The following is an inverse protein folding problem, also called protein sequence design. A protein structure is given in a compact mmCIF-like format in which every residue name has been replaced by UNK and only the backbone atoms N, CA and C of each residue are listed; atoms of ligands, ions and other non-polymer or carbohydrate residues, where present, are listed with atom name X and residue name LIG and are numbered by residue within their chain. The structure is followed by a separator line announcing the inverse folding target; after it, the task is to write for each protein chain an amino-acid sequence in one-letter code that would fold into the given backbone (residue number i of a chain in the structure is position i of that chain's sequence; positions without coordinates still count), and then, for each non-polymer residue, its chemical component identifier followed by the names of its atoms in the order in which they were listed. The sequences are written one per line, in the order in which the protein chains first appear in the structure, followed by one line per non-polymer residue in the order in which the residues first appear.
data_IF_764001606693
#
_entry.id   IF_764001606693
#
_cell.length_a   1.000
_cell.length_b   1.000
_cell.length_c   1.000
_cell.angle_alpha   90.00
_cell.angle_beta   90.00
_cell.angle_gamma   90.00
#
_symmetry.space_group_name_H-M   'P 1'
#
loop_
_entity.id
_entity.type
_entity.pdbx_description
1 polymer ?
#
# COMPACT_ATOMS: atom_id res chain seq x y z
N UNK A 1 -14.80 2.85 -12.80
CA UNK A 1 -15.25 3.86 -11.85
C UNK A 1 -16.05 3.27 -10.66
N UNK A 2 -15.21 2.26 -9.52
CA UNK A 2 -16.34 1.80 -8.24
C UNK A 2 -16.61 2.96 -7.24
N UNK A 3 -17.67 3.56 -7.36
CA UNK A 3 -17.53 4.19 -6.54
C UNK A 3 -18.36 3.33 -4.50
N UNK A 4 -17.74 3.10 -4.17
CA UNK A 4 -18.00 2.38 -2.85
C UNK A 4 -18.28 4.01 -1.77
N UNK A 5 -19.94 4.14 -1.63
CA UNK A 5 -20.34 5.07 -0.56
C UNK A 5 -20.39 3.91 0.64
N UNK A 6 -19.34 4.08 1.66
CA UNK A 6 -20.32 3.75 2.75
C UNK A 6 -20.60 4.23 3.85
N UNK A 7 -21.67 4.63 4.27
CA UNK A 7 -22.16 5.50 5.66
C UNK A 7 -21.66 4.73 6.53
N UNK A 8 -20.75 5.35 7.38
CA UNK A 8 -20.16 5.37 8.55
C UNK A 8 -20.08 6.08 9.15
N UNK A 9 -21.01 6.49 10.32
CA UNK A 9 -21.59 7.71 11.44
C UNK A 9 -20.70 9.08 10.86
N UNK A 10 -21.91 9.36 10.13
CA UNK A 10 -22.54 10.63 9.29
C UNK A 10 -20.55 11.22 8.46
N UNK A 11 -20.72 10.63 7.61
CA UNK A 11 -19.41 11.21 6.58
C UNK A 11 -19.62 10.66 5.34
N UNK A 12 -18.97 10.86 4.05
CA UNK A 12 -18.78 10.80 2.99
C UNK A 12 -17.12 10.13 2.68
N UNK A 13 -17.30 9.38 2.53
CA UNK A 13 -16.05 8.56 1.38
C UNK A 13 -16.26 8.18 0.25
N UNK A 14 -15.11 8.72 -0.57
CA UNK A 14 -15.08 8.70 -2.13
C UNK A 14 -13.91 7.94 -2.76
N UNK A 15 -14.06 6.98 -3.04
CA UNK A 15 -12.53 6.18 -3.49
C UNK A 15 -12.86 6.00 -4.97
N UNK A 16 -11.18 6.91 -5.57
CA UNK A 16 -11.19 6.00 -6.79
C UNK A 16 -9.97 5.61 -7.03
N UNK A 17 -9.78 4.53 -7.85
CA UNK A 17 -9.21 3.64 -8.51
C UNK A 17 -9.08 3.26 -9.72
N UNK A 18 -7.77 3.44 -10.53
CA UNK A 18 -7.09 2.60 -11.77
C UNK A 18 -6.24 2.01 -11.79
N UNK A 19 -6.73 0.70 -12.21
CA UNK A 19 -5.21 -0.41 -12.11
C UNK A 19 -5.10 -0.96 -13.42
N UNK A 20 -4.14 -1.33 -13.84
CA UNK A 20 -3.40 -2.09 -15.13
C UNK A 20 -2.53 -2.98 -14.94
N UNK A 21 -2.84 -4.05 -15.53
CA UNK A 21 -1.91 -5.46 -14.86
C UNK A 21 -1.57 -5.80 -16.73
N UNK A 22 -0.47 -6.28 -16.75
CA UNK A 22 0.33 -6.85 -17.69
C UNK A 22 0.66 -7.91 -17.63
N UNK A 23 1.00 -9.09 -18.38
CA UNK A 23 2.02 -10.25 -18.42
C UNK A 23 2.61 -10.30 -19.93
N UNK A 24 4.07 -10.14 -19.66
CA UNK A 24 4.77 -11.02 -20.40
C UNK A 24 5.41 -12.16 -20.45
N UNK A 25 5.74 -12.99 -20.79
CA UNK A 25 5.99 -13.94 -20.89
C UNK A 25 5.87 -14.52 -19.65
N UNK A 26 7.19 -14.35 -18.87
CA UNK A 26 7.05 -15.21 -17.51
C UNK A 26 7.14 -13.60 -16.09
N UNK A 27 6.90 -12.82 -16.78
CA UNK A 27 6.80 -11.51 -16.51
C UNK A 27 5.42 -10.71 -16.47
N UNK A 28 4.97 -10.32 -15.21
CA UNK A 28 3.87 -9.92 -14.44
C UNK A 28 3.82 -8.01 -14.12
N UNK A 29 3.42 -7.58 -14.83
CA UNK A 29 3.68 -5.93 -14.55
C UNK A 29 2.28 -5.52 -13.76
N UNK A 30 2.17 -4.69 -12.48
CA UNK A 30 1.03 -4.34 -11.99
C UNK A 30 1.39 -2.56 -11.73
N UNK A 31 0.61 -1.59 -11.81
CA UNK A 31 0.31 -0.20 -11.80
C UNK A 31 -1.14 -0.01 -11.25
N UNK A 32 -1.27 0.33 -9.91
CA UNK A 32 -2.60 0.99 -9.22
C UNK A 32 -2.81 2.18 -8.66
N UNK A 33 -3.42 3.10 -9.37
CA UNK A 33 -3.44 4.67 -8.73
C UNK A 33 -4.78 5.24 -7.83
N UNK A 34 -4.68 4.84 -6.65
CA UNK A 34 -5.67 4.75 -5.97
C UNK A 34 -5.82 6.67 -5.42
N UNK A 35 -7.25 7.16 -5.49
CA UNK A 35 -7.45 8.65 -4.91
C UNK A 35 -8.54 8.40 -4.08
N UNK A 36 -8.67 8.82 -2.69
CA UNK A 36 -9.37 8.58 -1.51
C UNK A 36 -9.56 9.79 -0.94
N UNK A 37 -10.69 10.37 -0.86
CA UNK A 37 -11.36 11.82 -0.49
C UNK A 37 -12.07 10.89 0.82
N UNK A 38 -12.20 11.74 2.13
CA UNK A 38 -13.02 11.38 3.29
C UNK A 38 -13.35 13.20 3.56
N UNK A 39 -14.70 13.18 4.19
CA UNK A 39 -15.05 14.31 4.36
C UNK A 39 -15.95 13.95 5.54
N UNK A 40 -15.36 13.98 6.84
CA UNK A 40 -16.77 13.58 8.14
C UNK A 40 -17.50 15.03 8.38
N UNK A 41 -18.33 14.54 9.36
CA UNK A 41 -19.01 15.25 10.21
C UNK A 41 -17.97 16.26 10.71
N UNK A 42 -17.04 15.64 11.85
CA UNK A 42 -16.21 16.07 12.43
C UNK A 42 -14.90 16.56 11.28
N UNK A 43 -15.09 17.95 10.93
CA UNK A 43 -13.77 18.35 9.78
C UNK A 43 -12.76 18.33 10.18
N UNK A 44 -12.15 18.06 11.39
CA UNK A 44 -10.59 18.60 11.46
C UNK A 44 -10.36 16.79 11.33
N UNK A 45 -10.65 16.09 10.59
CA UNK A 45 -10.28 14.14 10.41
C UNK A 45 -10.58 14.07 9.01
N UNK A 46 -11.22 15.51 8.08
CA UNK A 46 -11.36 15.23 7.00
C UNK A 46 -9.86 14.96 6.01
N UNK A 47 -9.93 14.44 5.00
CA UNK A 47 -8.59 14.23 4.55
C UNK A 47 -8.48 13.90 3.36
N UNK A 48 -7.53 13.88 2.59
CA UNK A 48 -7.58 13.73 1.09
C UNK A 48 -6.04 12.20 0.77
N UNK A 49 -5.91 11.08 0.10
CA UNK A 49 -4.70 10.81 0.27
C UNK A 49 -4.78 10.45 -1.26
N UNK A 50 -3.62 9.62 -1.93
CA UNK A 50 -3.63 8.87 -3.20
C UNK A 50 -2.00 7.64 -2.76
N UNK A 51 -2.85 6.90 -3.50
CA UNK A 51 -1.96 6.21 -3.18
C UNK A 51 -1.25 5.52 -5.00
N UNK A 52 0.01 5.44 -4.97
CA UNK A 52 0.54 4.44 -6.26
C UNK A 52 1.14 3.29 -5.50
N UNK A 53 0.80 1.84 -6.22
CA UNK A 53 1.02 0.97 -6.22
C UNK A 53 1.80 0.32 -7.49
N UNK A 54 3.07 -0.28 -7.42
CA UNK A 54 3.21 -0.57 -9.10
C UNK A 54 4.12 -1.65 -8.25
N UNK A 55 4.20 -3.17 -9.05
CA UNK A 55 5.23 -4.81 -9.30
C UNK A 55 5.38 -4.88 -10.37
N UNK A 56 6.27 -6.12 -10.22
CA UNK A 56 7.04 -6.91 -11.00
C UNK A 56 7.05 -7.69 -10.38
N UNK A 57 6.64 -9.24 -11.11
CA UNK A 57 7.47 -10.59 -10.86
C UNK A 57 7.92 -10.76 -11.78
N UNK A 58 8.69 -11.99 -11.36
CA UNK A 58 9.06 -12.45 -12.81
C UNK A 58 9.12 -14.21 -11.81
N UNK A 59 8.67 -15.07 -13.22
CA UNK A 59 8.64 -16.79 -12.86
C UNK A 59 10.01 -17.17 -13.16
N UNK A 60 10.30 -18.21 -12.61
CA UNK A 60 11.56 -18.65 -13.14
C UNK A 60 11.55 -20.30 -12.16
N UNK A 61 10.34 -21.59 -13.00
CA UNK A 61 9.71 -22.46 -12.13
C UNK A 61 11.37 -22.90 -11.66
N UNK A 62 11.33 -23.39 -10.23
CA UNK A 62 9.86 -23.16 -9.28
C UNK A 62 10.39 -22.18 -8.08
N UNK A 63 10.68 -20.97 -8.90
CA UNK A 63 11.42 -19.65 -7.91
C UNK A 63 10.30 -18.90 -8.70
N UNK A 64 9.61 -17.80 -8.01
CA UNK A 64 9.38 -16.72 -8.20
C UNK A 64 10.06 -15.60 -7.11
N UNK A 65 9.90 -14.78 -8.21
CA UNK A 65 10.72 -13.29 -7.41
C UNK A 65 9.53 -12.25 -7.65
N UNK A 66 9.92 -11.14 -6.81
CA UNK A 66 8.51 -10.13 -6.49
C UNK A 66 9.31 -8.71 -6.51
N UNK A 67 9.12 -7.66 -6.83
CA UNK A 67 9.77 -6.35 -6.54
C UNK A 67 8.55 -5.53 -6.31
N UNK A 68 7.91 -4.93 -4.94
CA UNK A 68 6.70 -3.68 -5.36
C UNK A 68 7.20 -2.73 -5.04
N UNK A 69 6.37 -1.75 -5.23
CA UNK A 69 6.76 0.13 -4.31
C UNK A 69 5.58 0.46 -4.32
N UNK A 70 5.13 0.89 -3.12
CA UNK A 70 4.41 1.98 -2.90
C UNK A 70 4.77 3.03 -2.49
N UNK A 71 4.35 4.12 -2.98
CA UNK A 71 3.98 5.15 -2.44
C UNK A 71 2.54 6.02 -1.90
N UNK A 72 2.22 6.18 -1.08
CA UNK A 72 0.93 6.93 -0.01
C UNK A 72 1.06 8.30 0.32
N UNK A 73 1.03 9.33 -0.02
CA UNK A 73 0.45 10.41 0.53
C UNK A 73 -0.87 10.85 0.70
N UNK A 74 -0.77 11.74 2.29
CA UNK A 74 -2.23 11.97 2.77
C UNK A 74 -1.81 13.21 3.23
N UNK A 75 -2.96 14.31 3.30
CA UNK A 75 -2.96 15.31 3.54
C UNK A 75 -4.58 15.84 4.32
N UNK A 76 -4.35 16.23 5.73
CA UNK A 76 -5.51 16.93 6.18
C UNK A 76 -6.22 18.05 5.69
N UNK A 77 -7.43 17.97 5.72
CA UNK A 77 -8.09 19.17 5.48
C UNK A 77 -7.38 20.35 7.05
N UNK A 78 -7.68 20.04 7.72
CA UNK A 78 -7.80 21.50 8.68
C UNK A 78 -6.19 20.60 9.95
N UNK A 79 -6.08 21.94 10.90
CA UNK A 79 -5.23 21.88 11.54
C UNK A 79 -5.77 20.94 12.82
N UNK A 80 -4.87 19.97 13.38
CA UNK A 80 -4.53 19.48 14.20
C UNK A 80 -4.82 20.20 15.45
N UNK A 81 -5.65 20.00 16.05
CA UNK A 81 -6.30 20.79 17.74
C UNK A 81 -4.72 20.84 18.60
N UNK A 82 -4.41 19.61 18.72
CA UNK A 82 -3.12 19.61 19.50
C UNK A 82 -1.70 20.15 19.22
N UNK A 83 -1.68 20.02 17.53
CA UNK A 83 -0.36 20.97 17.08
C UNK A 83 0.11 21.95 16.85
N UNK A 84 -1.64 22.09 16.08
CA UNK A 84 -1.99 23.61 15.28
C UNK A 84 -1.69 23.22 14.04
N UNK A 85 -1.02 21.91 13.34
CA UNK A 85 -0.69 21.87 12.02
C UNK A 85 -1.84 21.76 11.24
N UNK A 86 -1.63 21.83 10.18
CA UNK A 86 -2.11 20.62 8.84
C UNK A 86 -1.20 19.63 8.66
N UNK A 87 -1.68 18.48 9.03
CA UNK A 87 -0.80 17.04 8.88
C UNK A 87 -0.24 16.55 7.24
N UNK A 88 0.62 16.12 7.28
CA UNK A 88 0.91 15.78 5.94
C UNK A 88 1.56 14.54 5.92
N UNK A 89 1.53 13.69 5.50
CA UNK A 89 2.23 11.95 5.83
C UNK A 89 2.66 11.61 4.09
N UNK A 90 3.51 11.05 4.33
CA UNK A 90 4.01 10.49 3.05
C UNK A 90 4.95 9.20 3.31
N UNK A 91 4.37 8.20 2.54
CA UNK A 91 5.06 6.75 3.02
C UNK A 91 5.31 6.20 1.77
N UNK A 92 6.44 5.58 2.00
CA UNK A 92 7.04 4.96 0.62
C UNK A 92 7.33 3.28 1.41
N UNK A 93 6.95 2.66 0.63
CA UNK A 93 7.15 0.98 1.07
C UNK A 93 7.71 0.02 -0.09
N UNK A 94 9.13 -0.22 0.19
CA UNK A 94 9.58 -1.67 -1.20
C UNK A 94 9.08 -2.47 -0.33
N UNK A 95 9.03 -3.90 -1.22
CA UNK A 95 9.26 -4.87 -0.62
C UNK A 95 9.68 -5.82 -1.71
N UNK A 96 10.92 -6.51 -1.37
CA UNK A 96 11.57 -7.37 -2.22
C UNK A 96 10.94 -9.19 -1.56
N UNK A 97 10.45 -10.05 -2.54
CA UNK A 97 10.18 -11.48 -2.52
C UNK A 97 10.28 -12.34 -3.41
N UNK A 98 11.07 -13.31 -2.58
CA UNK A 98 11.22 -14.72 -3.29
C UNK A 98 10.24 -16.02 -2.80
N UNK A 99 9.74 -16.61 -3.74
CA UNK A 99 8.81 -17.70 -3.52
C UNK A 99 9.55 -19.11 -4.05
N UNK A 100 9.82 -20.12 -3.66
CA UNK A 100 10.38 -21.76 -3.99
C UNK A 100 8.87 -22.38 -4.05
N UNK A 101 8.33 -23.32 -5.11
CA UNK A 101 8.07 -24.23 -4.84
C UNK A 101 8.31 -25.50 -5.41
N UNK A 102 8.11 -26.41 -3.67
CA UNK A 102 8.50 -27.90 -3.84
C UNK A 102 7.77 -28.59 -4.89
N UNK A 103 6.36 -28.34 -4.53
CA UNK A 103 5.60 -29.07 -4.99
C UNK A 103 4.18 -28.21 -5.78
N UNK A 104 3.27 -28.65 -6.61
CA UNK A 104 2.02 -27.78 -6.54
C UNK A 104 0.80 -27.36 -5.68
N UNK A 105 1.13 -28.13 -3.87
CA UNK A 105 0.80 -27.97 -3.23
C UNK A 105 1.49 -26.96 -1.65
N UNK A 106 2.65 -27.04 -2.09
CA UNK A 106 3.89 -26.48 -1.23
C UNK A 106 4.89 -25.46 -1.51
N UNK A 107 5.19 -24.25 -0.80
CA UNK A 107 5.61 -23.46 -1.52
C UNK A 107 6.72 -23.04 0.29
N UNK A 108 7.69 -22.27 0.26
CA UNK A 108 8.43 -21.74 0.92
C UNK A 108 8.52 -20.56 0.43
N UNK A 109 9.05 -19.33 1.24
CA UNK A 109 8.68 -17.58 0.84
C UNK A 109 9.12 -16.87 1.66
N UNK A 110 10.29 -15.83 0.96
CA UNK A 110 10.74 -14.63 2.31
C UNK A 110 10.09 -13.42 1.47
N UNK A 111 9.71 -12.32 2.29
CA UNK A 111 9.79 -10.85 1.90
C UNK A 111 10.75 -10.23 3.02
N UNK A 112 11.33 -9.20 2.43
CA UNK A 112 11.96 -8.31 2.86
C UNK A 112 11.31 -6.78 2.78
N UNK A 113 10.69 -6.07 3.72
CA UNK A 113 10.29 -4.67 3.03
C UNK A 113 10.83 -3.66 4.01
N UNK A 114 11.04 -2.98 3.51
CA UNK A 114 11.66 -1.20 3.96
C UNK A 114 10.35 -0.41 3.99
N UNK A 115 10.00 0.63 5.32
CA UNK A 115 9.28 1.16 5.26
C UNK A 115 9.71 2.69 5.91
N UNK A 116 9.52 3.85 5.15
CA UNK A 116 9.65 4.72 5.48
C UNK A 116 8.36 6.06 5.46
N UNK A 117 7.79 6.88 6.59
CA UNK A 117 7.17 7.67 6.93
C UNK A 117 7.77 8.98 7.09
N UNK A 118 7.43 9.68 6.36
CA UNK A 118 7.52 11.16 6.32
C UNK A 118 6.20 12.48 7.01
N UNK A 119 6.50 12.63 7.71
CA UNK A 119 5.52 13.36 8.67
C UNK A 119 5.99 15.26 8.65
N UNK A 120 5.27 16.25 8.65
CA UNK A 120 5.22 17.60 9.15
C UNK A 120 5.80 17.17 10.57
N UNK A 121 4.73 16.23 11.14
CA UNK A 121 4.92 16.50 12.68
C UNK A 121 6.05 15.42 12.90
N UNK A 122 7.02 15.47 13.51
CA UNK A 122 8.46 14.61 13.96
C UNK A 122 8.36 13.11 14.30
N UNK A 123 7.10 13.58 15.55
CA UNK A 123 6.60 12.06 16.34
C UNK A 123 6.02 11.14 15.25
N UNK A 124 5.49 11.41 14.52
CA UNK A 124 5.02 10.26 13.36
C UNK A 124 5.39 9.62 11.69
N UNK A 125 7.09 10.21 12.02
CA UNK A 125 7.88 10.20 11.19
C UNK A 125 8.92 8.87 11.49
N UNK A 126 9.16 7.97 10.67
CA UNK A 126 9.84 6.86 11.68
C UNK A 126 10.36 5.96 9.78
N UNK A 127 11.33 4.97 10.29
CA UNK A 127 11.69 4.18 9.59
C UNK A 127 11.74 2.69 9.80
N UNK A 128 11.60 1.65 8.78
CA UNK A 128 11.37 0.43 9.59
C UNK A 128 11.80 -0.68 8.40
N UNK A 129 12.32 -1.62 8.88
CA UNK A 129 12.88 -3.05 8.21
C UNK A 129 12.05 -3.85 8.70
N UNK A 130 11.25 -5.05 7.97
CA UNK A 130 11.05 -6.25 8.25
C UNK A 130 11.01 -7.34 7.60
N UNK A 131 11.35 -8.36 8.10
CA UNK A 131 11.53 -9.49 7.19
C UNK A 131 10.74 -10.65 7.28
N UNK A 132 10.38 -11.19 6.84
CA UNK A 132 9.13 -12.58 6.89
C UNK A 132 9.12 -13.40 6.52
N UNK A 133 9.04 -14.63 7.05
CA UNK A 133 8.76 -16.41 6.53
C UNK A 133 7.84 -16.67 6.17
N UNK A 134 7.32 -17.36 5.23
CA UNK A 134 6.08 -17.97 4.88
C UNK A 134 6.04 -19.36 4.71
N UNK A 135 5.78 -20.89 5.03
CA UNK A 135 5.56 -21.94 4.75
C UNK A 135 3.94 -22.25 4.11
N UNK A 136 3.70 -22.36 3.33
CA UNK A 136 2.61 -22.80 2.58
C UNK A 136 2.29 -24.31 2.56
N UNK A 137 1.56 -24.73 2.92
CA UNK A 137 1.02 -26.56 2.67
C UNK A 137 -0.75 -26.28 2.51
N UNK A 138 -1.17 -26.62 1.61
CA UNK A 138 -2.11 -26.54 0.79
C UNK A 138 -2.24 -28.12 0.61
N UNK A 139 -3.57 -29.03 1.36
CA UNK A 139 -4.53 -30.18 1.28
C UNK A 139 -5.26 -30.36 0.31
#
# INVERSE_FOLDING_TARGET
QNKVTTDSEDGNLTLTSLSVKSRWDDFRFQVRLDSKSSTLKDSSKDYQSTLLDTGVSYSWSPWVFGFNYQNMSQQYANADLATNLVLQNKKDEMSLNCKYAFSNSTFVGGDLKQIKQASNDATKAFQANQFTMQYIWMF
#
